data_IF_247754348959
#
_entry.id   IF_247754348959
#
_cell.length_a   1.000
_cell.length_b   1.000
_cell.length_c   1.000
_cell.angle_alpha   90.00
_cell.angle_beta   90.00
_cell.angle_gamma   90.00
#
_symmetry.space_group_name_H-M   'P 1'
#
loop_
_entity.id
_entity.type
_entity.pdbx_description
1 polymer ?
#
# COMPACT_ATOMS: atom_id res chain seq x y z
N UNK A 1 -24.73 11.90 8.14
CA UNK A 1 -24.48 10.87 7.44
C UNK A 1 -23.21 10.02 7.39
N UNK A 2 -22.26 9.75 8.21
CA UNK A 2 -20.76 9.46 8.12
C UNK A 2 -20.57 8.08 6.59
N UNK A 3 -20.96 8.58 5.35
CA UNK A 3 -20.89 7.55 4.19
C UNK A 3 -19.43 7.18 4.02
N UNK A 4 -18.76 8.02 5.14
CA UNK A 4 -16.73 8.19 5.05
C UNK A 4 -16.05 7.26 4.97
N UNK A 5 -16.32 6.27 6.11
CA UNK A 5 -15.78 5.22 6.83
C UNK A 5 -15.36 4.31 6.31
N UNK A 6 -14.21 3.59 5.73
CA UNK A 6 -13.82 2.24 5.51
C UNK A 6 -14.02 1.10 6.16
N UNK A 7 -14.81 -0.21 5.89
CA UNK A 7 -15.13 -1.34 6.67
C UNK A 7 -13.71 -1.12 7.51
N UNK A 8 -14.09 -1.96 8.63
CA UNK A 8 -12.75 -2.33 9.36
C UNK A 8 -11.88 -4.18 8.49
N UNK A 9 -13.00 -4.60 8.08
CA UNK A 9 -12.76 -5.75 6.70
C UNK A 9 -11.64 -5.20 5.82
N UNK A 10 -11.48 -4.09 5.23
CA UNK A 10 -11.15 -3.44 4.07
C UNK A 10 -9.43 -3.28 4.98
N UNK A 11 -9.48 -2.57 6.18
CA UNK A 11 -8.45 -2.21 6.71
C UNK A 11 -7.56 -3.43 7.35
N UNK A 12 -8.92 -4.68 7.53
CA UNK A 12 -7.74 -5.99 7.61
C UNK A 12 -7.15 -6.68 6.71
N UNK A 13 -7.64 -6.38 5.60
CA UNK A 13 -7.35 -7.21 3.74
C UNK A 13 -5.83 -6.18 3.92
N UNK A 14 -6.30 -4.72 3.31
CA UNK A 14 -4.60 -4.28 3.73
C UNK A 14 -3.76 -4.41 4.06
N UNK A 15 -3.88 -4.30 5.64
CA UNK A 15 -2.92 -5.33 6.63
C UNK A 15 -2.16 -6.38 5.91
N UNK A 16 -3.09 -7.54 5.36
CA UNK A 16 -2.54 -8.69 5.03
C UNK A 16 -1.99 -8.74 4.03
N UNK A 17 -2.48 -7.55 3.21
CA UNK A 17 -1.72 -7.47 1.64
C UNK A 17 -0.35 -6.96 1.89
N UNK A 18 -0.10 -5.78 2.84
CA UNK A 18 1.26 -5.64 2.76
C UNK A 18 2.04 -6.22 3.44
N UNK A 19 1.47 -7.26 4.28
CA UNK A 19 2.25 -8.16 5.18
C UNK A 19 2.56 -9.91 3.96
N UNK A 20 1.33 -9.54 2.72
CA UNK A 20 2.46 -10.52 2.36
C UNK A 20 2.82 -9.73 0.82
N UNK A 21 2.96 -8.31 0.10
CA UNK A 21 4.28 -8.30 -0.89
C UNK A 21 5.06 -8.20 -0.15
N UNK A 22 5.53 -7.98 1.49
CA UNK A 22 6.93 -7.62 2.15
C UNK A 22 7.49 -9.61 2.20
N UNK A 23 6.47 -10.60 2.64
CA UNK A 23 6.69 -12.34 2.12
C UNK A 23 7.48 -12.18 0.83
N UNK A 24 7.01 -11.84 -0.13
CA UNK A 24 7.26 -11.85 -1.53
C UNK A 24 8.29 -11.11 -1.63
N UNK A 25 8.51 -9.90 -1.00
CA UNK A 25 9.83 -9.17 -1.23
C UNK A 25 10.01 -8.36 -2.05
N UNK A 26 8.53 -7.82 -2.25
CA UNK A 26 8.29 -6.29 -2.27
C UNK A 26 7.93 -5.51 -1.35
N UNK A 27 8.95 -4.49 -0.98
CA UNK A 27 8.87 -3.75 -0.35
C UNK A 27 8.19 -2.18 -0.53
N UNK A 28 6.69 -1.80 -0.63
CA UNK A 28 6.72 -0.12 -1.39
C UNK A 28 6.85 0.52 -0.57
N UNK A 29 7.65 2.12 -1.09
CA UNK A 29 8.03 3.47 -0.33
C UNK A 29 6.73 3.93 0.42
N UNK A 30 5.10 3.70 -0.12
CA UNK A 30 3.96 3.60 0.31
C UNK A 30 3.27 3.25 -0.07
N UNK A 31 2.03 2.42 1.05
CA UNK A 31 1.18 2.18 0.90
C UNK A 31 -0.07 2.26 1.71
N UNK A 32 -0.89 2.19 1.39
CA UNK A 32 -2.92 3.25 2.05
C UNK A 32 -3.78 2.71 1.38
N UNK A 33 -5.01 2.95 2.14
CA UNK A 33 -6.04 3.03 1.72
C UNK A 33 -6.20 4.67 1.10
N UNK A 34 -7.38 5.09 0.14
CA UNK A 34 -7.65 6.13 -0.15
C UNK A 34 -8.91 5.53 -1.06
N UNK A 35 -10.03 7.22 -0.43
CA UNK A 35 -10.76 7.29 -1.05
C UNK A 35 -10.85 8.30 -2.47
N UNK A 36 -11.06 7.30 -3.95
CA UNK A 36 -11.16 8.12 -5.21
C UNK A 36 -12.25 9.08 -4.94
N UNK A 37 -12.13 10.47 -4.44
CA UNK A 37 -13.34 11.58 -5.27
C UNK A 37 -14.31 11.64 -5.88
N UNK A 38 -13.23 11.30 -7.34
CA UNK A 38 -14.27 11.03 -8.44
C UNK A 38 -15.24 9.96 -9.07
N UNK A 39 -14.46 9.01 -8.18
CA UNK A 39 -14.56 7.39 -8.52
C UNK A 39 -15.86 7.12 -7.53
N UNK A 40 -15.65 7.73 -6.26
CA UNK A 40 -16.33 7.37 -5.33
C UNK A 40 -16.34 6.44 -4.70
N UNK A 41 -15.24 5.58 -4.86
CA UNK A 41 -14.94 4.55 -4.28
C UNK A 41 -13.33 3.83 -3.28
N UNK A 42 -13.14 3.29 -2.45
CA UNK A 42 -12.06 3.08 -2.17
C UNK A 42 -10.95 2.19 -3.03
N UNK A 43 -9.61 2.92 -3.04
CA UNK A 43 -8.91 2.25 -3.85
C UNK A 43 -7.77 2.32 -2.94
N UNK A 44 -6.29 1.21 -3.03
CA UNK A 44 -5.16 0.97 -2.30
C UNK A 44 -4.16 1.59 -3.60
N UNK A 45 -3.33 2.27 -2.90
CA UNK A 45 -2.10 3.59 -3.36
C UNK A 45 -1.13 2.69 -2.73
N UNK A 46 -0.65 2.51 -3.65
CA UNK A 46 0.55 2.39 -3.61
C UNK A 46 1.91 2.74 -4.53
N UNK A 47 2.86 3.25 -3.51
CA UNK A 47 3.66 3.97 -4.30
C UNK A 47 5.00 3.24 -4.02
N UNK A 48 5.52 2.59 -5.54
CA UNK A 48 7.10 2.23 -5.01
C UNK A 48 7.97 2.66 -6.31
N UNK A 49 9.42 3.07 -5.90
CA UNK A 49 10.40 3.81 -6.93
C UNK A 49 10.83 2.54 -7.83
N UNK A 50 10.34 1.55 -8.37
CA UNK A 50 10.64 0.51 -9.27
C UNK A 50 9.53 0.70 -10.70
N UNK A 51 8.59 1.38 -9.67
CA UNK A 51 8.05 1.63 -11.39
C UNK A 51 8.73 2.60 -12.57
N UNK A 52 9.55 3.60 -11.70
CA UNK A 52 10.42 4.48 -12.60
C UNK A 52 11.15 3.53 -13.82
N UNK A 53 11.70 2.23 -13.31
CA UNK A 53 13.04 1.34 -13.82
C UNK A 53 12.21 0.28 -14.79
N UNK A 54 11.16 -0.58 -14.36
CA UNK A 54 10.21 -1.68 -14.08
C UNK A 54 8.85 -1.26 -15.58
N UNK A 55 8.09 -0.24 -15.31
CA UNK A 55 6.74 0.28 -15.59
C UNK A 55 5.61 -0.05 -15.22
N UNK A 56 4.60 0.79 -14.83
CA UNK A 56 3.61 -0.13 -14.01
C UNK A 56 3.23 -1.32 -14.43
N UNK A 57 2.83 -1.60 -16.37
CA UNK A 57 2.39 -2.34 -16.50
C UNK A 57 3.13 -3.98 -15.94
N UNK A 58 4.68 -4.23 -15.81
CA UNK A 58 5.21 -5.07 -15.63
C UNK A 58 4.97 -5.76 -14.00
N UNK A 59 4.97 -4.77 -13.04
CA UNK A 59 4.20 -4.87 -11.39
C UNK A 59 2.88 -4.97 -11.73
N UNK A 60 2.01 -4.46 -12.34
CA UNK A 60 0.61 -5.30 -12.70
C UNK A 60 0.27 -6.41 -13.06
N UNK A 61 1.36 -7.01 -14.15
CA UNK A 61 1.16 -8.28 -13.99
C UNK A 61 1.40 -9.27 -12.89
N UNK A 62 2.48 -9.23 -12.70
CA UNK A 62 3.20 -9.57 -11.47
C UNK A 62 1.85 -9.88 -10.55
N UNK A 63 1.32 -8.82 -9.93
CA UNK A 63 0.33 -8.09 -9.17
C UNK A 63 -1.00 -9.31 -9.65
N UNK A 64 -1.32 -9.44 -10.39
CA UNK A 64 -2.14 -10.38 -10.98
C UNK A 64 -1.96 -12.11 -11.06
N UNK A 65 -0.65 -12.32 -11.27
CA UNK A 65 -0.18 -13.35 -11.32
C UNK A 65 -0.29 -13.64 -10.03
N UNK A 66 0.22 -12.88 -8.58
CA UNK A 66 0.24 -13.13 -7.85
C UNK A 66 -1.16 -13.41 -6.95
N UNK A 67 -2.05 -12.83 -7.19
CA UNK A 67 -3.71 -12.98 -7.46
C UNK A 67 -4.22 -13.52 -7.66
N UNK A 68 -3.86 -14.25 -9.11
CA UNK A 68 -4.30 -15.17 -9.89
C UNK A 68 -4.20 -16.74 -8.36
N UNK A 69 -2.46 -16.63 -8.17
CA UNK A 69 -2.72 -18.03 -7.82
C UNK A 69 -3.02 -18.18 -6.23
N UNK A 70 -3.58 -16.71 -5.49
CA UNK A 70 -3.96 -16.45 -3.98
C UNK A 70 -3.05 -16.67 -2.92
N UNK A 71 -1.63 -16.13 -3.34
CA UNK A 71 -0.79 -15.84 -3.25
C UNK A 71 -0.42 -14.52 -2.31
N UNK A 72 -1.51 -13.15 -2.81
CA UNK A 72 -2.49 -12.49 -2.42
C UNK A 72 -3.52 -12.42 -1.94
N UNK A 73 -4.23 -11.77 -0.97
CA UNK A 73 -5.32 -11.74 -0.34
C UNK A 73 -6.36 -11.75 -1.45
N UNK A 74 -7.46 -12.63 -1.68
CA UNK A 74 -8.42 -12.52 -2.28
C UNK A 74 -9.20 -11.12 -2.13
N UNK A 75 -9.81 -10.81 -1.05
CA UNK A 75 -9.78 -9.46 -0.64
C UNK A 75 -9.87 -8.14 -1.50
N UNK A 76 -8.86 -8.23 -2.22
CA UNK A 76 -8.17 -6.93 -2.58
C UNK A 76 -7.37 -7.24 -4.22
N UNK A 77 -8.87 -7.24 -4.97
CA UNK A 77 -8.38 -7.14 -6.66
C UNK A 77 -7.30 -6.01 -7.16
N UNK A 78 -6.56 -6.44 -7.55
CA UNK A 78 -5.44 -5.64 -8.17
C UNK A 78 -5.84 -4.47 -8.87
N UNK A 79 -7.22 -4.84 -9.52
CA UNK A 79 -7.86 -3.25 -10.18
C UNK A 79 -7.88 -2.08 -8.93
N UNK A 80 -8.42 -2.65 -8.11
CA UNK A 80 -8.53 -1.40 -7.33
C UNK A 80 -7.09 -0.89 -6.25
N UNK A 81 -5.63 -1.52 -7.16
CA UNK A 81 -4.42 -0.46 -6.69
C UNK A 81 -4.05 0.18 -7.15
N UNK A 82 -3.81 1.55 -6.97
CA UNK A 82 -3.91 2.59 -7.88
C UNK A 82 -1.98 2.53 -7.56
N UNK A 83 -1.13 2.21 -8.48
CA UNK A 83 0.29 2.09 -8.48
C UNK A 83 0.64 3.65 -8.72
N UNK A 84 2.26 4.03 -7.99
CA UNK A 84 2.62 5.65 -7.81
C UNK A 84 4.10 5.55 -8.42
N UNK A 85 4.56 6.12 -9.62
CA UNK A 85 5.99 6.15 -9.23
C UNK A 85 6.59 7.30 -7.84
N UNK A 86 7.17 7.36 -7.20
CA UNK A 86 8.28 8.22 -6.78
C UNK A 86 8.10 9.45 -7.04
N UNK A 87 8.52 9.19 -8.30
CA UNK A 87 9.22 10.98 -9.23
C UNK A 87 7.64 11.59 -9.21
N UNK A 88 6.13 10.99 -9.14
CA UNK A 88 5.38 11.68 -9.21
C UNK A 88 5.03 12.47 -7.87
N UNK A 89 4.30 14.09 -8.76
CA UNK A 89 4.32 15.10 -7.49
C UNK A 89 3.62 14.54 -6.47
N UNK A 90 2.48 13.91 -7.03
CA UNK A 90 1.31 13.28 -5.96
C UNK A 90 1.90 12.18 -4.75
N UNK A 91 2.63 10.96 -5.19
CA UNK A 91 3.54 10.42 -4.85
C UNK A 91 4.53 11.08 -3.44
N UNK A 92 5.08 11.96 -4.06
CA UNK A 92 5.94 12.94 -2.95
C UNK A 92 4.75 13.62 -1.69
N UNK A 93 3.74 14.13 -2.14
CA UNK A 93 3.15 15.15 -1.20
C UNK A 93 2.40 13.54 -0.56
N UNK A 94 1.99 12.30 -1.17
CA UNK A 94 1.17 11.93 -0.12
C UNK A 94 2.60 10.81 0.39
N UNK A 95 3.65 11.33 0.49
CA UNK A 95 4.55 10.50 0.98
C UNK A 95 5.12 11.07 2.45
N UNK A 96 5.35 12.83 2.00
CA UNK A 96 5.67 13.94 2.89
C UNK A 96 5.02 13.92 3.94
N UNK A 97 3.82 13.85 4.19
CA UNK A 97 2.58 14.38 4.99
C UNK A 97 2.27 13.12 6.28
N UNK A 98 3.69 12.06 6.11
CA UNK A 98 3.01 11.27 7.16
C UNK A 98 4.17 10.81 8.05
N UNK A 99 4.26 10.72 9.65
CA UNK A 99 5.56 10.27 10.19
C UNK A 99 6.03 9.31 9.59
N UNK A 100 7.51 9.91 10.12
CA UNK A 100 8.40 8.52 9.55
C UNK A 100 8.05 7.58 10.20
N UNK A 101 7.22 7.27 11.73
CA UNK A 101 7.41 6.14 12.29
C UNK A 101 5.43 5.38 12.00
N UNK A 102 5.15 6.07 10.92
CA UNK A 102 3.66 5.82 10.88
C UNK A 102 3.42 4.66 10.44
N UNK A 103 3.72 3.36 11.26
CA UNK A 103 3.32 1.80 11.11
C UNK A 103 1.92 1.40 11.82
N UNK A 104 0.80 2.12 11.31
CA UNK A 104 -0.23 1.70 11.69
C UNK A 104 -0.52 0.43 11.25
N UNK A 105 -0.11 -0.66 12.39
CA UNK A 105 -0.45 -2.25 12.32
C UNK A 105 -1.30 -2.28 12.80
N UNK A 106 -2.59 -2.23 12.09
CA UNK A 106 -3.89 -3.04 12.29
C UNK A 106 -3.36 -4.60 12.33
N UNK A 107 -3.56 -4.67 14.04
CA UNK A 107 -3.46 -6.14 15.27
C UNK A 107 -4.43 -7.06 14.23
N UNK A 108 -3.91 -8.20 13.74
CA UNK A 108 -4.63 -9.84 13.72
C UNK A 108 -3.89 -10.16 14.64
N UNK A 109 -4.83 -10.92 15.57
CA UNK A 109 -4.27 -12.36 16.45
C UNK A 109 -3.51 -11.21 17.85
N UNK A 110 -4.00 -10.98 18.67
CA UNK A 110 -4.59 -11.11 19.93
C UNK A 110 -3.44 -10.55 20.79
N UNK A 111 -2.70 -9.73 20.54
CA UNK A 111 -1.41 -8.93 21.16
C UNK A 111 -1.62 -7.62 21.21
N UNK A 112 -1.98 -7.04 22.24
CA UNK A 112 -1.62 -5.60 22.27
C UNK A 112 -0.47 -5.05 22.18
N UNK A 113 -0.09 -3.62 21.62
CA UNK A 113 0.43 -2.78 21.87
C UNK A 113 0.33 -1.43 21.63
N UNK A 114 0.05 -0.54 22.78
CA UNK A 114 0.02 1.14 22.71
C UNK A 114 -0.10 2.01 21.53
N UNK A 115 -1.36 2.09 21.30
CA UNK A 115 -2.25 3.35 20.44
C UNK A 115 -1.62 4.15 21.99
N UNK A 116 -0.73 4.72 21.72
CA UNK A 116 -0.41 6.34 22.42
C UNK A 116 -1.30 7.31 22.11
N UNK A 117 -2.25 7.35 22.79
CA UNK A 117 -3.15 8.70 22.76
C UNK A 117 -3.28 9.57 22.08
N UNK A 118 -3.03 9.68 20.85
CA UNK A 118 -3.61 10.18 19.80
C UNK A 118 -5.11 10.22 19.41
N UNK A 119 -5.52 11.55 20.07
CA UNK A 119 -7.25 11.41 20.12
C UNK A 119 -7.60 12.36 19.07
N UNK A 120 -7.03 12.56 18.02
CA UNK A 120 -7.13 12.71 16.74
C UNK A 120 -7.10 11.83 15.36
N UNK A 121 -7.59 10.88 15.41
CA UNK A 121 -7.74 9.55 14.35
C UNK A 121 -8.55 9.98 13.16
N UNK A 122 -8.96 11.33 13.11
CA UNK A 122 -9.97 11.83 11.94
C UNK A 122 -9.38 12.70 11.21
N UNK A 123 -8.29 13.41 11.10
CA UNK A 123 -7.58 14.06 10.01
C UNK A 123 -7.94 13.78 8.66
N UNK A 124 -9.24 13.76 8.14
CA UNK A 124 -8.98 13.69 6.52
C UNK A 124 -7.98 14.21 6.02
N UNK A 125 -6.57 14.06 5.46
CA UNK A 125 -6.09 14.73 4.23
C UNK A 125 -6.63 14.41 2.93
N UNK A 126 -6.86 15.80 2.19
CA UNK A 126 -7.45 15.86 0.61
C UNK A 126 -6.24 16.46 -0.24
N UNK A 127 -5.85 15.56 -0.93
CA UNK A 127 -4.78 15.34 -1.98
C UNK A 127 -5.29 15.07 -3.66
N UNK A 128 -5.53 15.80 -3.69
CA UNK A 128 -5.51 16.55 -5.38
C UNK A 128 -7.12 15.49 -5.44
N UNK A 129 -7.02 14.65 -6.01
CA UNK A 129 -8.20 13.42 -6.06
C UNK A 129 -8.55 12.59 -4.89
N UNK A 130 -7.88 12.42 -3.90
CA UNK A 130 -8.20 11.42 -3.12
C UNK A 130 -7.81 11.89 -1.31
N UNK A 131 -8.76 11.24 -0.91
CA UNK A 131 -9.04 11.59 0.48
C UNK A 131 -8.20 10.43 1.03
N UNK A 132 -7.15 10.95 2.27
CA UNK A 132 -6.53 9.72 3.21
C UNK A 132 -7.20 9.94 4.46
N UNK A 133 -7.14 9.03 5.23
CA UNK A 133 -7.04 9.48 7.11
C UNK A 133 -5.86 8.23 7.79
N UNK A 134 -5.61 8.63 8.47
CA UNK A 134 -4.08 8.12 9.08
C UNK A 134 -4.31 7.24 9.56
N UNK A 135 -5.13 6.20 10.46
CA UNK A 135 -5.75 4.92 10.47
C UNK A 135 -5.52 4.08 8.72
N UNK A 136 -5.33 4.63 7.41
CA UNK A 136 -5.62 3.97 6.60
C UNK A 136 -3.87 3.33 6.15
N UNK A 137 -3.13 3.86 6.75
CA UNK A 137 -1.79 3.95 6.04
C UNK A 137 -0.78 2.99 6.71
N UNK A 138 -0.74 1.75 5.57
CA UNK A 138 0.29 0.56 6.44
C UNK A 138 1.36 0.98 6.59
N UNK A 139 2.54 1.79 5.74
CA UNK A 139 3.56 2.22 5.01
C UNK A 139 3.80 3.94 4.46
N UNK A 140 4.78 4.23 5.10
CA UNK A 140 5.26 6.04 4.36
C UNK A 140 6.53 5.84 4.29
N UNK A 141 7.69 6.24 3.74
CA UNK A 141 8.66 6.25 3.68
C UNK A 141 9.14 7.50 2.91
N UNK A 142 9.71 8.86 3.58
CA UNK A 142 9.96 10.19 2.78
C UNK A 142 11.10 10.10 2.18
N UNK A 143 11.71 8.91 2.15
CA UNK A 143 13.09 8.86 1.10
C UNK A 143 12.77 7.91 -0.04
N UNK A 144 13.02 8.21 -1.08
CA UNK A 144 13.47 7.07 -2.44
C UNK A 144 14.14 6.27 -1.66
N UNK A 145 13.75 5.07 -2.15
CA UNK A 145 14.51 3.90 -1.89
C UNK A 145 16.02 3.34 -3.21
N UNK A 146 16.79 2.90 -2.46
CA UNK A 146 18.08 3.41 -3.61
C UNK A 146 18.00 2.15 -4.36
N UNK A 147 18.13 2.47 -6.00
CA UNK A 147 18.29 1.65 -7.00
C UNK A 147 18.70 0.45 -6.95
N UNK A 148 19.61 0.41 -6.12
CA UNK A 148 19.87 -1.40 -6.23
C UNK A 148 19.27 -2.30 -5.28
N UNK A 149 18.56 -1.53 -4.14
CA UNK A 149 17.69 -2.28 -2.74
C UNK A 149 16.01 -2.26 -4.05
N UNK A 150 15.86 -1.53 -4.72
CA UNK A 150 14.84 -1.64 -5.75
C UNK A 150 14.93 -2.77 -6.63
N UNK A 151 15.70 -3.31 -7.13
CA UNK A 151 16.32 -4.14 -8.17
C UNK A 151 16.24 -5.19 -7.22
N UNK A 152 17.25 -5.40 -6.20
CA UNK A 152 17.24 -6.60 -5.39
C UNK A 152 15.34 -7.20 -5.17
N UNK A 153 14.53 -6.07 -4.37
CA UNK A 153 13.26 -6.30 -4.00
C UNK A 153 12.43 -6.86 -5.54
N UNK A 154 12.75 -6.30 -6.45
CA UNK A 154 12.10 -6.84 -7.88
C UNK A 154 12.73 -8.28 -8.17
N UNK A 155 13.69 -8.47 -8.73
CA UNK A 155 14.37 -9.78 -8.16
C UNK A 155 13.44 -10.82 -7.52
N UNK A 156 13.51 -10.63 -6.29
CA UNK A 156 13.27 -11.23 -5.57
C UNK A 156 11.14 -11.39 -5.40
N UNK A 157 10.65 -10.49 -5.37
CA UNK A 157 9.58 -10.20 -5.62
C UNK A 157 8.93 -11.46 -7.27
N UNK A 158 10.02 -11.55 -8.44
CA UNK A 158 9.40 -11.65 -9.50
C UNK A 158 9.63 -13.57 -9.22
N UNK A 159 10.80 -13.73 -8.93
CA UNK A 159 11.10 -14.97 -8.68
C UNK A 159 10.11 -15.76 -7.49
N UNK A 160 9.84 -14.93 -6.01
CA UNK A 160 8.94 -15.72 -5.53
C UNK A 160 7.30 -15.98 -6.26
N UNK A 161 6.65 -15.09 -6.60
CA UNK A 161 5.63 -15.11 -7.88
C UNK A 161 5.82 -16.06 -8.33
N UNK A 162 6.98 -16.28 -9.41
CA UNK A 162 7.22 -17.45 -10.48
C UNK A 162 6.98 -18.67 -9.89
N UNK A 163 8.24 -18.55 -8.12
CA UNK A 163 8.15 -19.73 -7.86
C UNK A 163 6.96 -20.73 -7.60
N UNK A 164 6.53 -19.81 -7.00
CA UNK A 164 4.87 -20.22 -6.66
C UNK A 164 4.00 -20.84 -7.40
N UNK A 165 4.12 -20.48 -8.37
CA UNK A 165 3.37 -20.89 -10.54
C UNK A 165 4.03 -22.42 -10.47
N UNK A 166 4.84 -23.16 -10.13
CA UNK A 166 5.31 -24.62 -10.33
C UNK A 166 4.96 -25.64 -9.21
#
# INVERSE_FOLDING_TARGET
MSEDTISPGMLVAGAEYHRRLKKLGLHPEALMWARDLKQKQYCLIMVWSGVDKYGPLALSELLFSAYRKAVLPRSIDPFIVNVFSYQQNLAQVLVADWPKDAVNCLLVDGVTLNAGEYQDRRIAEEHADYRIQRDWVYTAQTKKRPSYEVGRDWERFQRNVTSMAA
#
